data_IF_410992187204
#
_entry.id   IF_410992187204
#
_cell.length_a   1.000
_cell.length_b   1.000
_cell.length_c   1.000
_cell.angle_alpha   90.00
_cell.angle_beta   90.00
_cell.angle_gamma   90.00
#
_symmetry.space_group_name_H-M   'P 1'
#
loop_
_entity.id
_entity.type
_entity.pdbx_description
1 polymer ?
#
# COMPACT_ATOMS: atom_id res chain seq x y z
N UNK A 1 19.78 7.48 -21.09
CA UNK A 1 18.65 8.56 -21.55
C UNK A 1 18.33 7.83 -23.35
N UNK A 2 17.27 7.53 -23.75
CA UNK A 2 17.01 6.65 -24.84
C UNK A 2 16.41 7.55 -26.19
N UNK A 3 15.20 8.15 -25.15
CA UNK A 3 14.55 9.08 -26.50
C UNK A 3 14.53 10.86 -25.64
N UNK A 4 14.66 11.70 -26.66
CA UNK A 4 14.41 13.52 -26.18
C UNK A 4 12.98 13.69 -25.89
N UNK A 5 12.34 12.86 -26.03
CA UNK A 5 10.48 13.32 -25.93
C UNK A 5 10.24 13.00 -24.27
N UNK A 6 11.44 12.17 -23.64
CA UNK A 6 11.59 12.60 -22.16
C UNK A 6 11.35 14.01 -21.54
N UNK A 7 12.24 14.70 -22.25
CA UNK A 7 12.10 15.88 -21.63
C UNK A 7 10.80 16.84 -21.92
N UNK A 8 10.26 16.41 -22.68
CA UNK A 8 8.66 16.73 -22.79
C UNK A 8 7.87 16.53 -21.95
N UNK A 9 7.37 15.09 -21.74
CA UNK A 9 6.94 14.13 -20.09
C UNK A 9 7.43 14.62 -19.05
N UNK A 10 8.71 15.13 -18.68
CA UNK A 10 9.07 15.60 -17.57
C UNK A 10 8.62 16.86 -17.18
N UNK A 11 8.36 17.70 -18.20
CA UNK A 11 8.48 19.22 -17.76
C UNK A 11 6.95 19.34 -18.14
N UNK A 12 6.20 18.84 -18.41
CA UNK A 12 4.57 18.72 -18.77
C UNK A 12 3.67 17.94 -18.14
N UNK A 13 4.59 16.83 -17.52
CA UNK A 13 4.02 15.15 -16.48
C UNK A 13 4.12 15.44 -15.14
N UNK A 14 5.46 16.39 -14.85
CA UNK A 14 6.32 16.05 -13.89
C UNK A 14 6.92 14.64 -13.13
N UNK A 15 6.83 14.47 -11.90
CA UNK A 15 6.92 13.59 -11.43
C UNK A 15 6.55 11.82 -11.86
N UNK A 16 4.90 12.22 -12.30
CA UNK A 16 4.10 10.83 -12.89
C UNK A 16 4.81 10.70 -14.63
N UNK A 17 4.92 12.03 -15.28
CA UNK A 17 5.62 11.78 -16.40
C UNK A 17 6.86 11.63 -16.41
N UNK A 18 8.00 12.17 -15.91
CA UNK A 18 9.10 11.12 -15.87
C UNK A 18 8.83 9.16 -15.65
N UNK A 19 8.33 9.26 -14.32
CA UNK A 19 7.86 7.51 -14.24
C UNK A 19 6.87 6.79 -15.65
N UNK A 20 6.40 7.88 -15.96
CA UNK A 20 5.48 7.09 -17.46
C UNK A 20 6.71 6.54 -18.29
N UNK A 21 7.61 7.78 -18.73
CA UNK A 21 8.43 7.59 -19.75
C UNK A 21 9.87 6.70 -19.23
N UNK A 22 9.98 6.38 -17.81
CA UNK A 22 10.72 5.07 -17.36
C UNK A 22 9.54 3.76 -17.79
N UNK A 23 8.80 3.47 -17.61
CA UNK A 23 7.83 2.55 -18.18
C UNK A 23 7.96 2.48 -19.88
N UNK A 24 7.74 3.49 -20.54
CA UNK A 24 7.83 3.52 -21.59
C UNK A 24 9.00 3.08 -22.56
N UNK A 25 10.46 3.08 -21.75
CA UNK A 25 11.84 2.42 -22.02
C UNK A 25 12.22 3.99 -22.59
N UNK A 26 11.80 4.97 -22.28
CA UNK A 26 12.26 6.12 -22.65
C UNK A 26 13.93 6.72 -22.07
N UNK A 27 13.73 5.96 -20.69
CA UNK A 27 15.30 6.20 -20.01
C UNK A 27 15.50 5.30 -19.20
N UNK A 28 16.59 4.97 -18.83
CA UNK A 28 16.88 3.73 -17.70
C UNK A 28 18.34 4.38 -16.83
N UNK A 29 18.38 3.78 -16.01
CA UNK A 29 19.42 3.99 -14.51
C UNK A 29 19.66 2.33 -13.95
N UNK A 30 20.65 2.36 -14.17
CA UNK A 30 21.69 1.36 -13.61
C UNK A 30 20.73 0.96 -11.51
N UNK A 31 20.85 2.54 -10.97
CA UNK A 31 20.45 2.93 -9.84
C UNK A 31 19.10 3.51 -9.78
N UNK A 32 18.47 3.02 -9.82
CA UNK A 32 16.74 4.01 -9.57
C UNK A 32 16.73 5.05 -8.24
N UNK A 33 16.86 4.47 -7.43
CA UNK A 33 16.83 4.90 -6.00
C UNK A 33 17.59 6.11 -5.82
N UNK A 34 19.03 6.18 -6.31
CA UNK A 34 20.07 7.51 -6.52
C UNK A 34 19.31 8.20 -7.47
N UNK A 35 18.60 7.88 -8.37
CA UNK A 35 17.72 9.07 -9.69
C UNK A 35 16.86 9.73 -8.58
N UNK A 36 15.87 8.65 -7.78
CA UNK A 36 15.13 9.35 -6.90
C UNK A 36 15.17 10.45 -6.00
N UNK A 37 16.36 10.01 -5.31
CA UNK A 37 17.17 10.47 -4.16
C UNK A 37 17.84 12.32 -4.54
N UNK A 38 18.40 12.19 -6.11
CA UNK A 38 18.69 13.42 -6.67
C UNK A 38 17.65 14.20 -6.97
N UNK A 39 16.78 13.73 -7.58
CA UNK A 39 14.93 14.10 -7.59
C UNK A 39 14.66 15.26 -6.37
N UNK A 40 14.58 14.46 -5.46
CA UNK A 40 14.04 15.25 -4.22
C UNK A 40 14.79 16.11 -3.19
N UNK A 41 16.57 16.00 -3.31
CA UNK A 41 17.23 16.87 -3.06
C UNK A 41 17.20 17.68 -3.71
N UNK A 42 16.22 18.07 -4.93
CA UNK A 42 16.40 19.35 -6.33
C UNK A 42 15.37 19.56 -6.06
N UNK A 43 14.24 19.61 -5.25
CA UNK A 43 12.65 19.34 -5.58
C UNK A 43 12.26 20.96 -5.09
N UNK A 44 13.54 22.05 -4.66
CA UNK A 44 12.80 23.61 -4.57
C UNK A 44 13.69 24.09 -6.13
N UNK A 45 14.36 23.31 -6.54
CA UNK A 45 14.63 23.85 -7.59
C UNK A 45 13.69 23.04 -8.84
N UNK A 46 13.06 22.21 -8.63
CA UNK A 46 11.72 22.09 -9.53
C UNK A 46 10.62 22.97 -9.41
N UNK A 47 10.53 23.07 -8.28
CA UNK A 47 9.42 23.85 -8.26
C UNK A 47 9.80 25.45 -8.32
N UNK A 48 10.59 26.16 -8.26
CA UNK A 48 10.80 27.18 -8.68
C UNK A 48 11.03 27.26 -10.23
N UNK A 49 11.60 26.37 -10.54
CA UNK A 49 12.13 25.73 -12.64
C UNK A 49 10.80 26.02 -13.24
N UNK A 50 9.51 25.73 -12.22
CA UNK A 50 8.26 25.53 -12.80
C UNK A 50 6.93 26.01 -13.17
N UNK A 51 7.57 27.10 -12.32
CA UNK A 51 6.61 28.17 -12.34
C UNK A 51 5.27 28.84 -12.98
N UNK A 52 5.05 29.47 -14.21
CA UNK A 52 3.66 29.67 -14.40
C UNK A 52 2.96 28.00 -15.44
N UNK A 53 4.41 27.41 -16.02
CA UNK A 53 3.99 25.93 -16.78
C UNK A 53 3.13 25.01 -15.79
N UNK A 54 4.03 24.91 -14.42
CA UNK A 54 3.97 23.95 -13.15
C UNK A 54 1.90 24.27 -13.09
N UNK A 55 2.02 25.39 -13.05
CA UNK A 55 0.41 26.22 -12.16
C UNK A 55 -0.53 25.68 -13.41
N UNK A 56 0.08 25.98 -14.79
CA UNK A 56 -0.97 25.59 -15.97
C UNK A 56 -1.43 23.52 -15.77
N UNK A 57 -0.51 23.05 -15.85
CA UNK A 57 -0.52 21.72 -15.79
C UNK A 57 -1.19 21.45 -14.36
N UNK A 58 -0.77 22.11 -13.17
CA UNK A 58 -1.86 21.73 -12.00
C UNK A 58 -3.36 22.00 -12.50
N UNK A 59 -3.55 22.82 -12.85
CA UNK A 59 -4.54 23.26 -13.26
C UNK A 59 -5.63 22.28 -14.05
N UNK A 60 -4.75 22.27 -14.93
CA UNK A 60 -5.26 20.94 -15.84
C UNK A 60 -5.72 19.94 -15.05
N UNK A 61 -4.46 19.31 -14.48
CA UNK A 61 -4.51 18.25 -13.43
C UNK A 61 -5.67 18.11 -12.70
N UNK A 62 -5.64 19.47 -12.10
CA UNK A 62 -6.86 19.49 -11.14
C UNK A 62 -8.00 19.14 -11.30
N UNK A 63 -8.61 19.94 -12.62
CA UNK A 63 -9.43 19.69 -13.40
C UNK A 63 -10.39 17.80 -13.46
N UNK A 64 -8.79 17.44 -14.27
CA UNK A 64 -8.57 15.61 -14.04
C UNK A 64 -8.79 14.74 -12.84
N UNK A 65 -8.17 15.54 -11.76
CA UNK A 65 -8.58 14.87 -10.08
C UNK A 65 -10.18 15.38 -9.93
N UNK A 66 -10.57 16.84 -9.91
CA UNK A 66 -11.92 17.08 -9.78
C UNK A 66 -13.26 16.19 -10.69
N UNK A 67 -12.83 15.82 -11.85
CA UNK A 67 -13.81 14.57 -12.53
C UNK A 67 -13.63 13.19 -12.26
N UNK A 68 -12.76 13.03 -11.22
CA UNK A 68 -12.57 11.57 -10.35
C UNK A 68 -13.33 12.15 -8.48
N UNK A 69 -14.56 12.00 -8.77
CA UNK A 69 -15.32 12.47 -7.31
C UNK A 69 -15.41 11.64 -6.67
N UNK A 70 -15.23 12.35 -5.45
CA UNK A 70 -15.44 11.73 -3.78
C UNK A 70 -16.70 11.12 -3.79
N UNK A 71 -17.62 11.14 -4.39
CA UNK A 71 -18.80 10.01 -4.33
C UNK A 71 -18.37 8.86 -3.77
N UNK A 72 -19.16 8.36 -3.13
CA UNK A 72 -19.56 6.88 -2.77
C UNK A 72 -18.90 5.67 -3.62
N UNK A 73 -19.48 6.22 -4.90
CA UNK A 73 -18.99 5.03 -6.03
C UNK A 73 -17.40 5.30 -6.78
N UNK A 74 -17.16 6.65 -6.44
CA UNK A 74 -15.98 7.22 -7.08
C UNK A 74 -15.02 6.63 -6.18
N UNK A 75 -15.52 6.28 -5.04
CA UNK A 75 -14.55 6.16 -3.87
C UNK A 75 -14.37 4.22 -3.95
N UNK A 76 -15.72 4.01 -4.20
CA UNK A 76 -15.11 2.65 -4.72
C UNK A 76 -14.86 2.51 -5.42
N UNK A 77 -14.63 3.06 -6.97
CA UNK A 77 -13.73 2.44 -8.27
C UNK A 77 -12.48 3.31 -7.79
N UNK A 78 -11.83 4.27 -7.08
CA UNK A 78 -10.15 4.52 -6.91
C UNK A 78 -10.12 3.46 -5.68
N UNK A 79 -10.81 3.22 -4.76
CA UNK A 79 -10.01 1.76 -4.13
C UNK A 79 -10.18 0.42 -4.96
N UNK A 80 -11.06 0.59 -6.13
CA UNK A 80 -10.78 -1.07 -6.34
C UNK A 80 -9.71 -0.61 -7.57
N UNK A 81 -9.47 0.30 -8.44
CA UNK A 81 -8.23 0.54 -8.91
C UNK A 81 -6.45 0.57 -8.30
N UNK A 82 -7.03 0.56 -6.81
CA UNK A 82 -5.44 1.17 -5.98
C UNK A 82 -5.18 -0.71 -5.85
N UNK A 83 -6.17 -1.80 -5.44
CA UNK A 83 -6.10 -2.75 -5.19
C UNK A 83 -6.39 -3.76 -6.09
N UNK A 84 -6.72 -3.45 -7.26
CA UNK A 84 -6.71 -4.50 -8.37
C UNK A 84 -5.49 -4.35 -9.02
N UNK A 85 -4.37 -3.89 -8.53
CA UNK A 85 -2.95 -4.21 -9.19
C UNK A 85 -2.59 -5.88 -8.60
N UNK A 86 -3.68 -6.50 -8.17
CA UNK A 86 -3.45 -7.94 -7.66
C UNK A 86 -2.60 -8.46 -6.66
N UNK A 87 -2.61 -9.48 -6.02
CA UNK A 87 -2.08 -10.59 -4.87
C UNK A 87 -0.86 -10.38 -5.68
N UNK A 88 -0.41 -10.89 -6.71
CA UNK A 88 0.83 -11.08 -7.45
C UNK A 88 1.95 -10.42 -7.23
N UNK A 89 1.64 -8.72 -7.40
CA UNK A 89 2.08 -7.03 -7.23
C UNK A 89 2.23 -7.20 -6.03
N UNK A 90 1.52 -7.35 -5.09
CA UNK A 90 1.75 -7.03 -3.51
C UNK A 90 3.15 -7.86 -2.81
N UNK A 91 3.02 -9.24 -3.76
CA UNK A 91 3.91 -10.31 -3.04
C UNK A 91 5.24 -9.87 -3.66
N UNK A 92 5.51 -8.81 -4.52
CA UNK A 92 7.16 -9.06 -5.12
C UNK A 92 7.82 -7.66 -3.87
N UNK A 93 7.03 -7.42 -2.62
CA UNK A 93 7.36 -6.26 -1.97
C UNK A 93 7.24 -6.14 -0.81
N UNK A 94 5.81 -7.24 -0.63
CA UNK A 94 5.48 -7.19 0.98
C UNK A 94 6.15 -8.98 1.60
N UNK A 95 5.95 -8.78 3.01
CA UNK A 95 5.76 -10.25 3.39
C UNK A 95 5.55 -11.03 3.06
N UNK A 96 5.30 -12.56 3.54
CA UNK A 96 4.49 -13.73 3.45
C UNK A 96 2.79 -12.94 4.01
N UNK A 97 2.83 -12.19 5.35
CA UNK A 97 1.53 -12.05 5.74
C UNK A 97 0.64 -10.57 4.86
N UNK A 98 1.67 -10.61 3.60
CA UNK A 98 0.67 -9.25 3.12
C UNK A 98 0.25 -8.09 3.98
N UNK A 99 1.22 -7.68 4.42
CA UNK A 99 0.94 -6.73 5.39
C UNK A 99 1.54 -5.63 4.77
N UNK A 100 0.42 -4.39 4.62
CA UNK A 100 0.69 -3.63 3.26
C UNK A 100 0.40 -2.17 4.52
N UNK A 101 1.25 -2.38 5.42
CA UNK A 101 1.48 -1.10 6.66
C UNK A 101 2.87 -1.08 7.03
N UNK A 102 3.12 -0.15 7.37
CA UNK A 102 4.67 0.04 8.11
C UNK A 102 4.81 -0.83 9.04
N UNK A 103 6.17 -1.72 9.30
CA UNK A 103 6.45 -2.29 10.30
C UNK A 103 7.00 -1.70 11.31
N UNK A 104 7.08 -2.55 12.50
CA UNK A 104 8.07 -2.24 13.83
C UNK A 104 9.24 -2.98 14.00
N UNK A 105 10.31 -2.28 13.26
CA UNK A 105 11.57 -2.60 13.71
C UNK A 105 12.49 -2.45 14.97
N UNK A 106 12.71 -3.75 14.70
CA UNK A 106 13.63 -3.83 16.85
C UNK A 106 14.84 -3.99 16.52
N UNK A 107 15.98 -3.90 15.46
CA UNK A 107 16.87 -3.93 15.32
C UNK A 107 17.30 -3.50 13.43
N UNK A 108 17.85 -2.86 13.19
CA UNK A 108 17.63 -2.09 11.90
C UNK A 108 17.53 -3.03 10.37
N UNK A 109 18.66 -4.36 10.64
CA UNK A 109 18.71 -5.64 9.60
C UNK A 109 17.78 -6.69 9.95
N UNK A 110 16.70 -6.09 10.43
CA UNK A 110 15.70 -7.08 10.66
C UNK A 110 14.66 -7.68 9.65
N UNK A 111 14.35 -8.90 8.95
CA UNK A 111 13.71 -9.04 7.88
C UNK A 111 12.13 -8.95 8.14
N UNK A 112 11.98 -8.04 7.14
CA UNK A 112 10.21 -7.21 6.92
C UNK A 112 9.42 -8.07 8.04
N UNK A 113 9.23 -9.72 7.38
CA UNK A 113 8.16 -10.46 8.18
C UNK A 113 8.13 -10.31 9.46
N UNK A 114 9.91 -10.54 10.72
CA UNK A 114 9.85 -10.44 11.32
C UNK A 114 9.45 -8.68 12.14
N UNK A 115 9.79 -7.95 11.67
CA UNK A 115 9.14 -6.80 11.66
C UNK A 115 7.99 -6.12 11.88
N UNK A 116 6.76 -6.92 10.81
CA UNK A 116 5.53 -7.08 11.03
C UNK A 116 4.95 -7.72 11.76
N UNK A 117 5.74 -9.48 12.50
CA UNK A 117 5.06 -9.81 13.78
C UNK A 117 5.14 -9.15 14.62
N UNK A 118 6.38 -7.95 15.13
CA UNK A 118 6.73 -7.61 16.20
C UNK A 118 5.87 -6.18 16.13
N UNK A 119 5.05 -5.82 14.83
CA UNK A 119 4.48 -4.90 15.08
C UNK A 119 2.82 -4.91 15.95
N UNK A 120 2.48 -6.85 15.12
CA UNK A 120 1.23 -7.09 15.55
C UNK A 120 0.90 -7.50 17.06
N UNK A 121 2.54 -8.14 17.65
CA UNK A 121 2.78 -8.11 18.71
C UNK A 121 2.46 -6.88 19.82
N UNK A 122 3.32 -5.64 19.47
CA UNK A 122 3.10 -4.58 19.97
C UNK A 122 1.84 -4.34 20.11
N UNK A 123 0.68 -4.30 19.20
CA UNK A 123 -0.36 -4.02 19.09
C UNK A 123 -1.47 -4.64 19.95
N UNK A 124 -1.47 -6.49 20.05
CA UNK A 124 -2.01 -6.93 20.70
C UNK A 124 -1.63 -6.88 22.28
N UNK A 125 -0.40 -6.78 22.94
CA UNK A 125 0.11 -5.90 24.31
C UNK A 125 -0.59 -4.73 24.36
N UNK A 126 -0.89 -3.38 23.58
CA UNK A 126 -1.24 -2.16 24.03
C UNK A 126 -2.97 -2.55 23.71
N UNK A 127 -3.27 -3.01 23.27
CA UNK A 127 -4.94 -3.64 23.52
C UNK A 127 -5.12 -4.87 24.29
N UNK A 128 -4.24 -5.31 24.90
CA UNK A 128 -4.56 -6.13 26.34
C UNK A 128 -4.92 -7.33 25.70
N UNK A 129 -5.00 -8.07 24.28
CA UNK A 129 -5.35 -8.98 23.85
C UNK A 129 -5.77 -10.42 24.63
N UNK A 130 -7.01 -11.18 24.89
CA UNK A 130 -7.08 -12.11 25.16
C UNK A 130 -8.37 -12.99 24.94
N UNK A 131 -8.81 -14.27 25.46
CA UNK A 131 -9.44 -15.07 24.85
C UNK A 131 -11.26 -14.51 25.12
N UNK A 132 -11.52 -13.62 26.13
CA UNK A 132 -12.49 -12.90 26.43
C UNK A 132 -12.51 -11.48 25.77
N UNK A 133 -11.39 -10.96 24.96
CA UNK A 133 -12.03 -10.07 24.42
C UNK A 133 -12.25 -10.28 22.81
N UNK A 134 -13.29 -8.91 22.53
CA UNK A 134 -14.08 -8.89 21.10
C UNK A 134 -13.02 -7.28 20.60
N UNK A 135 -12.74 -8.16 19.67
CA UNK A 135 -12.29 -6.85 18.57
C UNK A 135 -12.38 -6.25 17.55
N UNK A 136 -12.74 -5.24 16.96
CA UNK A 136 -13.22 -4.57 16.04
C UNK A 136 -11.72 -4.13 15.54
N UNK A 137 -11.26 -4.50 14.32
CA UNK A 137 -10.44 -4.44 12.92
C UNK A 137 -11.12 -3.65 11.51
N UNK A 138 -10.81 -2.00 11.58
CA UNK A 138 -11.16 -1.91 10.45
C UNK A 138 -9.84 -1.32 9.40
N UNK A 139 -10.42 -2.46 8.37
CA UNK A 139 -9.15 -2.62 7.25
C UNK A 139 -8.23 -3.81 7.36
N UNK A 140 -9.08 -5.08 7.35
CA UNK A 140 -8.52 -6.38 7.17
C UNK A 140 -6.91 -6.50 6.12
N UNK A 141 -6.87 -5.93 5.57
CA UNK A 141 -6.15 -6.50 4.37
C UNK A 141 -6.20 -7.40 4.00
N UNK A 142 -5.21 -8.00 3.88
CA UNK A 142 -4.94 -9.64 3.49
C UNK A 142 -5.40 -10.84 4.60
N UNK A 143 -5.65 -10.16 6.12
CA UNK A 143 -5.83 -11.08 6.85
C UNK A 143 -4.92 -10.96 8.51
N UNK A 144 -3.71 -10.80 7.94
CA UNK A 144 -2.29 -11.43 8.87
C UNK A 144 -2.51 -10.63 10.42
N UNK A 145 -2.86 -9.62 10.57
CA UNK A 145 -3.10 -9.19 11.84
C UNK A 145 -4.19 -10.17 12.81
N UNK A 146 -5.37 -9.90 11.93
CA UNK A 146 -6.42 -10.50 12.33
C UNK A 146 -5.74 -12.45 12.79
N UNK A 147 -5.25 -12.92 11.98
CA UNK A 147 -5.01 -14.39 12.15
C UNK A 147 -3.82 -14.61 13.43
N UNK A 148 -2.90 -13.32 13.36
CA UNK A 148 -2.08 -13.14 14.39
C UNK A 148 -2.61 -13.47 15.98
N UNK A 149 -3.96 -12.51 15.95
CA UNK A 149 -4.32 -12.02 17.26
C UNK A 149 -5.18 -13.10 17.45
N UNK A 150 -5.95 -13.69 16.58
CA UNK A 150 -6.89 -15.17 16.87
C UNK A 150 -6.08 -16.11 17.35
N UNK A 151 -5.18 -16.47 16.66
CA UNK A 151 -4.26 -17.27 16.87
C UNK A 151 -3.40 -17.45 18.29
N UNK A 152 -2.86 -16.07 18.31
CA UNK A 152 -2.10 -16.07 19.57
C UNK A 152 -2.58 -15.88 21.12
N UNK A 153 -3.80 -15.30 20.46
CA UNK A 153 -4.41 -14.79 21.84
C UNK A 153 -5.90 -14.81 22.25
N UNK A 154 -6.36 -15.58 21.30
CA UNK A 154 -7.43 -16.68 21.56
C UNK A 154 -8.85 -15.44 21.34
N UNK A 155 -8.55 -14.43 21.12
CA UNK A 155 -9.64 -13.09 20.81
C UNK A 155 -10.50 -13.56 19.67
N UNK A 156 -11.50 -13.24 19.94
CA UNK A 156 -12.59 -12.68 18.57
C UNK A 156 -12.19 -11.51 17.97
N UNK A 157 -12.05 -12.02 16.70
CA UNK A 157 -12.67 -10.66 15.96
C UNK A 157 -13.27 -10.11 14.91
N UNK A 158 -13.70 -9.23 14.97
CA UNK A 158 -14.67 -8.77 13.34
C UNK A 158 -13.98 -7.98 12.80
N UNK A 159 -13.71 -8.33 11.68
CA UNK A 159 -12.72 -7.73 10.39
C UNK A 159 -13.80 -7.01 9.02
N UNK A 160 -13.01 -5.93 8.74
CA UNK A 160 -14.30 -5.28 7.50
C UNK A 160 -12.87 -5.07 6.97
N UNK A 161 -13.08 -4.84 5.49
CA UNK A 161 -12.64 -4.75 4.53
C UNK A 161 -13.95 -3.92 3.04
N UNK A 162 -13.29 -3.40 2.54
CA UNK A 162 -14.08 -2.31 0.97
C UNK A 162 -13.12 -3.25 -0.29
N UNK A 163 -12.16 -3.67 -0.10
CA UNK A 163 -12.01 -4.45 -1.40
C UNK A 163 -12.24 -6.06 -1.40
N UNK A 164 -12.72 -6.29 -2.58
CA UNK A 164 -13.09 -7.40 -2.55
C UNK A 164 -11.95 -8.88 -2.62
N UNK A 165 -11.00 -8.21 -3.36
CA UNK A 165 -9.77 -9.65 -3.53
C UNK A 165 -9.33 -9.87 -2.05
N UNK A 166 -9.02 -8.32 -1.28
CA UNK A 166 -8.91 -8.74 0.36
C UNK A 166 -9.81 -9.78 1.28
N UNK A 167 -11.13 -9.27 0.67
CA UNK A 167 -11.99 -10.20 1.64
C UNK A 167 -11.80 -11.48 1.13
N UNK A 168 -11.77 -11.67 -0.26
CA UNK A 168 -11.83 -13.14 -1.11
C UNK A 168 -10.65 -14.01 -0.06
N UNK A 169 -9.48 -13.49 -0.27
CA UNK A 169 -7.83 -14.03 0.25
C UNK A 169 -8.39 -14.10 1.64
N UNK A 170 -8.52 -13.21 2.65
CA UNK A 170 -8.70 -13.32 3.99
C UNK A 170 -9.91 -14.47 4.35
N UNK A 171 -10.65 -14.73 4.24
CA UNK A 171 -11.52 -15.34 3.57
C UNK A 171 -11.47 -17.44 4.06
N UNK A 172 -10.42 -17.14 2.76
CA UNK A 172 -9.82 -18.81 2.25
C UNK A 172 -9.04 -18.58 3.48
N UNK A 173 -8.17 -17.49 4.18
CA UNK A 173 -6.57 -17.72 4.90
C UNK A 173 -7.79 -17.99 6.61
N UNK A 174 -8.83 -17.91 6.69
CA UNK A 174 -9.01 -18.19 8.02
C UNK A 174 -10.20 -19.43 8.20
N UNK A 175 -11.13 -20.00 6.83
CA UNK A 175 -11.28 -21.36 6.69
C UNK A 175 -9.86 -22.19 6.63
N UNK A 176 -9.25 -21.89 6.17
CA UNK A 176 -7.97 -22.79 6.37
C UNK A 176 -7.50 -23.35 7.54
N UNK A 177 -7.18 -21.90 8.19
CA UNK A 177 -6.85 -21.87 9.83
C UNK A 177 -7.77 -22.39 10.66
N UNK A 178 -9.25 -22.28 10.21
CA UNK A 178 -10.25 -22.87 10.87
C UNK A 178 -10.49 -24.43 10.67
N UNK A 179 -10.14 -24.85 9.40
CA UNK A 179 -9.72 -26.64 9.27
C UNK A 179 -9.03 -26.95 9.99
N UNK A 180 -7.92 -26.47 10.32
CA UNK A 180 -6.76 -27.24 10.91
C UNK A 180 -7.24 -27.10 12.61
N UNK A 181 -8.16 -26.12 13.02
CA UNK A 181 -8.48 -26.20 14.44
C UNK A 181 -8.14 -24.99 15.12
N UNK A 182 -7.28 -23.85 14.33
CA UNK A 182 -7.02 -22.95 14.81
C UNK A 182 -7.84 -21.95 14.70
N UNK A 183 -8.51 -21.66 14.42
CA UNK A 183 -9.89 -20.78 14.65
C UNK A 183 -11.15 -20.99 14.80
N UNK A 184 -11.80 -20.46 15.65
CA UNK A 184 -13.34 -20.81 15.84
C UNK A 184 -13.77 -19.85 14.28
N UNK A 185 -14.79 -20.63 13.51
CA UNK A 185 -15.12 -19.50 12.73
C UNK A 185 -16.71 -18.83 12.99
N UNK A 186 -16.44 -17.54 13.25
CA UNK A 186 -16.79 -16.85 12.78
C UNK A 186 -17.25 -15.17 12.27
N UNK A 187 -17.86 -15.35 10.99
CA UNK A 187 -17.92 -14.54 10.20
C UNK A 187 -19.22 -13.54 10.44
#
# INVERSE_FOLDING_TARGET
>A
MHDERLWKRALFGGDVGLGEAYVDGMWSSPDLVSVIRVAIRNMDVFDAAGGVFARIAAFFNRKRHSARDNSIEGSRRNIADHYDLGNEFYRLFLDDSLSYSCAFYEKPDEPLGRAQVAKYERICRKLRLGPEVRLLEIGTGWGGFAAHAALKYGCRITTTTISRKQYEFSRELFARLGELGWLGTAF
#
